data_IF_807023804313
#
_entry.id   IF_807023804313
#
_cell.length_a   1.000
_cell.length_b   1.000
_cell.length_c   1.000
_cell.angle_alpha   90.00
_cell.angle_beta   90.00
_cell.angle_gamma   90.00
#
_symmetry.space_group_name_H-M   'P 1'
#
loop_
_entity.id
_entity.type
_entity.pdbx_description
1 polymer ?
#
# COMPACT_ATOMS: atom_id res chain seq x y z
N UNK A 1 -1.55 -16.24 17.87
CA UNK A 1 -0.01 -15.77 17.65
C UNK A 1 0.12 -16.75 16.33
N UNK A 2 0.16 -16.22 14.90
CA UNK A 2 0.72 -17.54 13.95
C UNK A 2 2.23 -16.96 13.19
N UNK A 3 2.96 -15.95 13.71
CA UNK A 3 4.04 -15.98 13.78
C UNK A 3 5.78 -16.81 14.37
N UNK A 4 6.13 -17.57 13.73
CA UNK A 4 6.83 -18.11 14.67
C UNK A 4 8.01 -17.42 14.84
N UNK A 5 8.71 -17.54 15.57
CA UNK A 5 9.77 -16.43 15.90
C UNK A 5 11.33 -17.04 15.35
N UNK A 6 11.03 -18.20 14.59
CA UNK A 6 12.07 -18.58 13.85
C UNK A 6 11.97 -18.09 12.37
N UNK A 7 11.41 -17.10 11.88
CA UNK A 7 11.73 -16.88 10.39
C UNK A 7 12.72 -15.82 9.79
N UNK A 8 13.84 -17.27 9.66
CA UNK A 8 14.96 -16.56 8.66
C UNK A 8 14.52 -15.86 7.67
N UNK A 9 14.68 -14.53 7.50
CA UNK A 9 15.14 -13.46 6.44
C UNK A 9 15.77 -13.92 5.37
N UNK A 10 15.20 -14.05 4.50
CA UNK A 10 16.18 -14.89 2.83
C UNK A 10 15.65 -13.94 2.12
N UNK A 11 17.08 -13.30 1.09
CA UNK A 11 16.99 -12.54 0.28
C UNK A 11 15.61 -12.95 -0.82
N UNK A 12 15.14 -14.10 -1.68
CA UNK A 12 14.21 -14.32 -1.92
C UNK A 12 12.61 -14.14 -1.65
N UNK A 13 12.70 -14.27 -0.04
CA UNK A 13 11.59 -13.58 0.80
C UNK A 13 11.16 -11.99 0.48
N UNK A 14 12.40 -11.84 0.43
CA UNK A 14 12.84 -10.32 0.55
C UNK A 14 11.83 -9.27 -0.91
N UNK A 15 12.26 -10.34 -1.87
CA UNK A 15 12.05 -9.66 -2.95
C UNK A 15 10.87 -10.00 -3.37
N UNK A 16 10.01 -11.28 -3.08
CA UNK A 16 8.96 -11.61 -3.49
C UNK A 16 8.06 -10.74 -2.46
N UNK A 17 8.07 -10.33 -1.49
CA UNK A 17 7.68 -9.42 -0.48
C UNK A 17 6.84 -7.80 -1.28
N UNK A 18 8.40 -7.25 -1.83
CA UNK A 18 8.43 -6.23 -2.05
C UNK A 18 7.51 -5.83 -3.51
N UNK A 19 7.73 -7.20 -4.30
CA UNK A 19 6.99 -7.49 -5.29
C UNK A 19 5.40 -7.09 -5.33
N UNK A 20 5.04 -8.13 -4.12
CA UNK A 20 3.89 -8.30 -3.24
C UNK A 20 2.73 -7.03 -2.89
N UNK A 21 3.61 -6.02 -2.25
CA UNK A 21 3.72 -4.80 -1.77
C UNK A 21 3.66 -3.53 -2.84
N UNK A 22 4.21 -3.50 -3.96
CA UNK A 22 4.44 -2.87 -4.85
C UNK A 22 2.55 -2.93 -6.21
N UNK A 23 2.53 -4.49 -6.09
CA UNK A 23 0.72 -4.63 -6.57
C UNK A 23 0.22 -4.49 -5.76
N UNK A 24 0.38 -4.83 -4.42
CA UNK A 24 -0.77 -3.74 -4.09
C UNK A 24 -1.25 -2.49 -4.12
N UNK A 25 -0.04 -1.48 -3.73
CA UNK A 25 0.40 -0.35 -4.32
C UNK A 25 -0.59 -0.11 -5.24
N UNK A 26 -0.22 -0.36 -6.24
CA UNK A 26 -0.75 -0.46 -8.13
C UNK A 26 -2.61 -0.69 -8.02
N UNK A 27 -3.21 -1.27 -7.38
CA UNK A 27 -4.71 -1.94 -6.88
C UNK A 27 -5.27 -0.61 -6.18
N UNK A 28 -4.26 -0.51 -4.95
CA UNK A 28 -4.89 0.74 -4.34
C UNK A 28 -5.36 1.97 -5.31
N UNK A 29 -4.52 2.48 -5.91
CA UNK A 29 -4.20 3.40 -6.92
C UNK A 29 -5.49 3.12 -8.14
N UNK A 30 -5.77 2.10 -8.42
CA UNK A 30 -6.98 1.89 -9.17
C UNK A 30 -8.05 2.12 -8.70
N UNK A 31 -8.10 1.93 -7.44
CA UNK A 31 -9.30 1.89 -6.52
C UNK A 31 -9.74 3.44 -6.14
N UNK A 32 -8.13 4.17 -5.66
CA UNK A 32 -8.38 5.36 -5.80
C UNK A 32 -8.81 5.93 -6.95
N UNK A 33 -8.15 5.78 -8.00
CA UNK A 33 -8.87 6.02 -9.09
C UNK A 33 -10.28 6.10 -9.37
N UNK A 34 -11.13 5.24 -9.67
CA UNK A 34 -12.09 5.12 -9.61
C UNK A 34 -12.99 5.65 -8.94
N UNK A 35 -12.60 5.74 -7.36
CA UNK A 35 -12.93 6.88 -6.33
C UNK A 35 -13.01 8.25 -6.45
N UNK A 36 -11.65 8.73 -7.35
CA UNK A 36 -11.84 10.14 -7.57
C UNK A 36 -12.88 10.19 -8.55
N UNK A 37 -12.62 9.39 -9.94
CA UNK A 37 -13.55 9.37 -10.72
C UNK A 37 -15.05 9.78 -10.31
N UNK A 38 -15.79 8.77 -9.21
CA UNK A 38 -16.73 8.77 -8.77
C UNK A 38 -17.00 9.79 -8.45
N UNK A 39 -16.16 11.00 -7.24
CA UNK A 39 -16.36 11.84 -6.68
C UNK A 39 -16.53 13.35 -7.60
N UNK A 40 -16.01 13.01 -8.93
CA UNK A 40 -15.66 14.02 -9.77
C UNK A 40 -17.14 13.99 -10.34
N UNK A 41 -17.41 13.03 -11.02
CA UNK A 41 -18.63 12.47 -11.65
C UNK A 41 -20.12 13.52 -11.35
N UNK A 42 -20.28 13.13 -9.76
CA UNK A 42 -21.18 12.94 -8.90
C UNK A 42 -21.17 14.55 -8.56
N UNK A 43 -20.02 15.38 -8.43
CA UNK A 43 -19.40 16.86 -8.28
C UNK A 43 -20.54 17.55 -9.52
N UNK A 44 -19.75 16.85 -10.73
CA UNK A 44 -20.30 17.46 -11.82
C UNK A 44 -21.74 17.58 -12.48
N UNK A 45 -22.56 16.33 -11.65
CA UNK A 45 -23.52 15.95 -11.87
C UNK A 45 -24.72 17.28 -11.07
N UNK A 46 -23.70 17.66 -9.76
CA UNK A 46 -24.52 18.25 -8.82
C UNK A 46 -24.41 20.28 -9.44
N UNK A 47 -23.32 20.27 -10.62
CA UNK A 47 -22.91 21.71 -10.64
C UNK A 47 -23.73 22.01 -12.03
N UNK A 48 -24.21 21.22 -12.38
CA UNK A 48 -24.80 20.97 -14.16
C UNK A 48 -23.51 21.79 -15.17
N UNK A 49 -22.02 21.27 -14.52
CA UNK A 49 -20.63 21.46 -15.51
C UNK A 49 -20.51 20.27 -16.66
N UNK A 50 -20.25 21.05 -17.28
CA UNK A 50 -19.51 19.77 -18.84
C UNK A 50 -18.49 19.12 -18.41
N UNK A 51 -18.36 17.83 -18.66
CA UNK A 51 -17.10 17.04 -18.07
C UNK A 51 -16.71 16.81 -19.62
N UNK A 52 -15.44 16.98 -19.85
CA UNK A 52 -14.31 16.57 -20.76
C UNK A 52 -13.99 15.15 -20.45
N UNK A 53 -13.89 14.34 -21.93
CA UNK A 53 -13.91 13.07 -21.59
C UNK A 53 -12.62 12.66 -22.21
N UNK A 54 -11.37 11.86 -21.38
CA UNK A 54 -10.40 11.56 -22.43
C UNK A 54 -9.93 10.14 -22.54
N UNK A 55 -10.71 10.08 -23.95
CA UNK A 55 -10.57 8.09 -24.14
C UNK A 55 -11.36 7.13 -23.22
N UNK A 56 -12.51 7.17 -22.51
CA UNK A 56 -13.30 6.76 -21.60
C UNK A 56 -12.86 7.44 -20.62
N UNK A 57 -12.29 7.94 -19.93
CA UNK A 57 -12.43 8.03 -18.46
C UNK A 57 -12.51 9.96 -18.51
N UNK A 58 -13.22 10.03 -17.51
CA UNK A 58 -13.25 11.77 -16.70
C UNK A 58 -11.84 12.49 -16.35
N UNK A 59 -11.05 11.65 -16.04
CA UNK A 59 -10.20 12.34 -15.16
C UNK A 59 -9.03 12.82 -16.42
N UNK A 60 -8.23 13.76 -15.77
CA UNK A 60 -7.33 14.45 -16.75
C UNK A 60 -6.37 12.94 -17.09
N UNK A 61 -5.91 12.92 -18.14
CA UNK A 61 -4.42 11.71 -18.18
C UNK A 61 -3.20 11.83 -17.01
N UNK A 62 -2.88 13.11 -17.19
CA UNK A 62 -1.71 13.41 -16.53
C UNK A 62 -2.14 12.88 -14.97
N UNK A 63 -3.29 13.32 -13.70
CA UNK A 63 -3.81 12.96 -13.27
C UNK A 63 -3.45 11.19 -12.72
N UNK A 64 -4.45 10.14 -13.94
CA UNK A 64 -4.65 8.85 -14.05
C UNK A 64 -2.69 8.15 -13.97
N UNK A 65 -1.60 8.86 -14.94
CA UNK A 65 -0.62 8.33 -14.50
C UNK A 65 0.03 8.57 -13.32
N UNK A 66 -0.35 10.04 -12.93
CA UNK A 66 0.27 10.36 -11.44
C UNK A 66 0.04 9.21 -10.23
N UNK A 67 -1.44 8.99 -10.21
CA UNK A 67 -1.88 8.46 -9.51
C UNK A 67 -1.44 6.74 -9.46
N UNK A 68 -0.97 5.67 -10.83
CA UNK A 68 -0.48 5.09 -10.87
C UNK A 68 0.85 5.14 -10.80
N UNK A 69 2.09 5.92 -10.90
CA UNK A 69 3.50 6.23 -10.63
C UNK A 69 3.08 6.33 -9.00
N UNK A 70 2.45 7.25 -8.12
CA UNK A 70 2.53 7.31 -7.11
C UNK A 70 1.88 5.60 -6.50
N UNK A 71 1.22 5.11 -6.47
CA UNK A 71 0.81 3.73 -6.47
C UNK A 71 1.64 2.85 -6.08
N UNK A 72 2.71 2.73 -7.42
CA UNK A 72 3.61 2.33 -7.98
C UNK A 72 4.85 2.43 -6.46
N UNK A 73 5.30 3.45 -6.69
CA UNK A 73 6.46 3.84 -5.84
C UNK A 73 5.82 3.93 -4.02
N UNK A 74 4.63 4.36 -3.55
CA UNK A 74 3.92 3.85 -2.82
C UNK A 74 4.37 2.81 -1.82
N UNK A 75 3.96 1.75 -2.84
CA UNK A 75 3.44 0.32 -2.52
C UNK A 75 5.37 -0.45 -2.65
N UNK A 76 5.97 0.41 -3.21
CA UNK A 76 7.17 -0.27 -2.97
C UNK A 76 8.07 0.17 -1.37
N UNK A 77 7.40 1.52 -1.60
CA UNK A 77 8.60 2.02 0.29
C UNK A 77 7.76 1.52 1.38
N UNK A 78 6.51 0.93 1.24
CA UNK A 78 5.45 0.80 2.11
C UNK A 78 5.97 -1.03 2.38
N UNK A 79 5.82 -1.49 1.11
CA UNK A 79 7.02 -2.97 1.14
C UNK A 79 8.35 -3.02 1.79
N UNK A 80 8.99 -1.87 1.44
CA UNK A 80 10.57 -1.60 2.15
C UNK A 80 10.58 -1.55 3.48
N UNK A 81 9.30 -0.12 4.29
CA UNK A 81 9.04 -0.33 5.45
C UNK A 81 8.58 -1.58 6.27
N UNK A 82 7.56 -2.02 5.77
CA UNK A 82 6.93 -3.34 6.38
C UNK A 82 7.83 -4.54 6.72
N UNK A 83 8.86 -4.76 5.46
CA UNK A 83 9.87 -5.53 5.57
C UNK A 83 10.96 -5.49 6.57
N UNK A 84 11.34 -4.45 6.96
CA UNK A 84 12.05 -3.41 8.07
C UNK A 84 11.05 -3.72 9.30
N UNK A 85 10.03 -3.47 9.66
CA UNK A 85 9.39 -3.79 10.90
C UNK A 85 9.25 -5.15 11.51
N UNK A 86 8.48 -5.97 10.04
CA UNK A 86 8.58 -7.21 10.85
C UNK A 86 9.90 -8.59 10.99
N UNK A 87 10.62 -7.96 9.72
CA UNK A 87 11.47 -9.30 9.89
C UNK A 87 12.94 -8.70 10.50
N UNK A 88 13.32 -7.69 10.60
CA UNK A 88 14.85 -7.16 11.48
C UNK A 88 14.00 -6.34 12.64
N UNK A 89 13.14 -5.67 13.00
CA UNK A 89 12.93 -4.91 14.09
C UNK A 89 11.85 -6.13 15.11
N UNK A 90 11.18 -6.87 14.35
CA UNK A 90 10.26 -7.56 15.03
C UNK A 90 9.57 -7.44 15.84
N UNK A 91 8.90 -5.97 15.69
CA UNK A 91 7.74 -5.11 16.87
C UNK A 91 6.74 -5.63 17.24
N UNK A 92 6.50 -6.70 16.82
CA UNK A 92 5.01 -7.75 16.93
C UNK A 92 5.74 -8.98 18.24
N UNK A 93 7.25 -9.09 18.31
CA UNK A 93 8.04 -10.07 19.27
C UNK A 93 8.73 -9.20 20.85
N UNK A 94 8.45 -7.85 20.89
CA UNK A 94 8.72 -7.05 21.76
C UNK A 94 7.98 -7.29 22.78
N UNK A 95 6.47 -7.75 22.39
CA UNK A 95 5.27 -7.81 23.81
C UNK A 95 5.13 -8.73 24.33
N UNK A 96 5.70 -9.86 23.99
CA UNK A 96 6.28 -11.21 24.13
C UNK A 96 7.16 -11.76 24.79
N UNK A 97 7.93 -10.72 25.64
CA UNK A 97 9.02 -11.02 26.76
C UNK A 97 7.83 -11.40 28.06
N UNK A 98 7.76 -12.50 28.44
CA UNK A 98 7.55 -12.81 30.16
C UNK A 98 8.74 -11.84 30.88
N UNK A 99 8.37 -10.78 31.41
CA UNK A 99 8.87 -10.35 32.40
C UNK A 99 9.61 -11.67 33.08
N UNK A 100 10.81 -12.17 33.36
CA UNK A 100 11.66 -13.28 33.37
C UNK A 100 12.18 -13.03 34.99
N UNK A 101 11.34 -13.24 35.96
CA UNK A 101 11.98 -13.77 37.34
C UNK A 101 13.11 -13.15 37.48
N UNK A 102 13.52 -12.32 38.39
CA UNK A 102 14.70 -11.74 38.99
C UNK A 102 14.86 -12.21 39.97
N UNK A 103 14.33 -13.07 40.75
CA UNK A 103 13.91 -13.29 41.78
C UNK A 103 14.07 -15.31 41.93
N UNK A 104 15.20 -15.37 41.97
CA UNK A 104 15.85 -17.06 42.21
C UNK A 104 17.36 -17.22 42.13
#
# INVERSE_FOLDING_TARGET
MLLNANVNPTKTKHVVYIIVSTLLGILLSLLAHAGIEMLYLNWTERTERVITWYGGCALHPAIQIGLLVLGAVGGFFLGRLWWRLVYIERKWAKGARPHRLSEL
#
